data_IF_627973060284
#
_entry.id   IF_627973060284
#
_cell.length_a   1.000
_cell.length_b   1.000
_cell.length_c   1.000
_cell.angle_alpha   90.00
_cell.angle_beta   90.00
_cell.angle_gamma   90.00
#
_symmetry.space_group_name_H-M   'P 1'
#
loop_
_entity.id
_entity.type
_entity.pdbx_description
1 polymer ?
#
# COMPACT_ATOMS: atom_id res chain seq x y z
N UNK A 1 -24.73 12.60 -10.68
CA UNK A 1 -23.25 13.17 -11.37
C UNK A 1 -22.41 11.57 -11.76
N UNK A 2 -21.73 12.12 -12.40
CA UNK A 2 -20.40 11.02 -12.76
C UNK A 2 -19.44 11.03 -11.95
N UNK A 3 -19.14 9.86 -11.42
CA UNK A 3 -17.49 10.02 -10.74
C UNK A 3 -16.78 8.80 -11.51
N UNK A 4 -15.28 9.39 -12.21
CA UNK A 4 -14.75 8.60 -13.07
C UNK A 4 -13.15 8.59 -12.20
N UNK A 5 -12.69 7.62 -12.09
CA UNK A 5 -11.54 7.29 -11.23
C UNK A 5 -10.13 7.63 -12.38
N UNK A 6 -9.38 8.15 -12.57
CA UNK A 6 -8.54 8.71 -13.80
C UNK A 6 -6.61 7.71 -12.72
N UNK A 7 -6.74 6.68 -13.21
CA UNK A 7 -5.00 6.04 -12.02
C UNK A 7 -3.94 6.92 -13.00
N UNK A 8 -4.13 7.08 -13.62
CA UNK A 8 -2.91 6.75 -14.82
C UNK A 8 -2.23 8.98 -14.79
N UNK A 9 -3.11 9.65 -14.15
CA UNK A 9 -3.20 11.38 -14.04
C UNK A 9 -2.14 11.25 -13.66
N UNK A 10 -1.61 12.44 -13.57
CA UNK A 10 -0.36 12.76 -12.43
C UNK A 10 0.57 11.80 -12.62
N UNK A 11 1.22 11.79 -13.74
CA UNK A 11 2.43 10.23 -13.73
C UNK A 11 1.78 9.39 -12.98
N UNK A 12 1.23 8.59 -13.10
CA UNK A 12 0.41 7.11 -12.44
C UNK A 12 -0.10 7.66 -10.67
N UNK A 13 -0.12 9.01 -10.53
CA UNK A 13 -0.17 9.06 -8.99
C UNK A 13 -1.88 8.55 -9.08
N UNK A 14 -2.57 9.34 -9.91
CA UNK A 14 -4.07 9.18 -10.53
C UNK A 14 -5.06 9.90 -9.49
N UNK A 15 -6.13 10.36 -9.80
CA UNK A 15 -7.17 11.05 -9.21
C UNK A 15 -8.48 10.79 -9.04
N UNK A 16 -9.40 11.45 -8.67
CA UNK A 16 -10.86 11.58 -9.22
C UNK A 16 -11.17 12.61 -10.11
N UNK A 17 -12.61 12.55 -10.80
CA UNK A 17 -12.73 13.24 -11.60
C UNK A 17 -14.26 13.33 -11.74
N UNK A 18 -15.08 14.30 -11.32
CA UNK A 18 -16.35 14.57 -10.88
C UNK A 18 -16.80 15.46 -12.17
N UNK A 19 -18.12 14.54 -13.32
CA UNK A 19 -18.48 14.55 -13.91
C UNK A 19 -19.98 14.98 -13.91
N UNK A 20 -20.65 16.42 -14.77
CA UNK A 20 -21.82 16.87 -14.91
C UNK A 20 -22.60 15.78 -15.62
N UNK A 21 -23.79 15.05 -15.33
CA UNK A 21 -24.67 14.17 -16.08
C UNK A 21 -25.73 14.91 -16.61
N UNK A 22 -25.66 14.81 -18.09
CA UNK A 22 -26.84 15.57 -18.57
C UNK A 22 -26.90 16.20 -20.23
N UNK A 23 -26.20 17.78 -20.10
CA UNK A 23 -26.00 18.31 -21.45
C UNK A 23 -24.78 17.44 -22.11
N UNK A 24 -24.90 17.50 -23.63
CA UNK A 24 -23.90 17.11 -24.45
C UNK A 24 -22.55 17.44 -24.12
N UNK A 25 -22.30 18.85 -23.68
CA UNK A 25 -21.18 19.48 -23.69
C UNK A 25 -20.90 19.26 -22.13
N UNK A 26 -21.20 17.94 -21.37
CA UNK A 26 -20.63 18.11 -19.81
C UNK A 26 -19.09 17.89 -19.69
N UNK A 27 -18.90 19.05 -18.70
CA UNK A 27 -17.52 18.81 -18.51
C UNK A 27 -16.69 18.03 -16.73
N UNK A 28 -15.66 17.50 -16.56
CA UNK A 28 -15.14 16.44 -15.64
C UNK A 28 -14.05 17.52 -15.05
N UNK A 29 -14.60 18.06 -13.74
CA UNK A 29 -13.75 18.90 -12.90
C UNK A 29 -12.26 17.53 -12.12
N UNK A 30 -11.69 17.85 -11.84
CA UNK A 30 -10.16 17.24 -11.10
C UNK A 30 -10.51 17.48 -9.58
N UNK A 31 -10.36 16.24 -8.93
CA UNK A 31 -10.62 16.26 -7.48
C UNK A 31 -9.45 17.48 -6.62
N UNK A 32 -8.31 16.30 -7.13
CA UNK A 32 -6.98 17.06 -6.52
C UNK A 32 -6.33 16.22 -5.10
N UNK A 33 -7.17 15.41 -4.81
CA UNK A 33 -7.02 14.44 -4.18
C UNK A 33 -5.70 13.75 -3.22
N UNK A 34 -4.53 13.74 -4.25
CA UNK A 34 -3.82 13.64 -4.00
C UNK A 34 -2.37 13.92 -2.54
N UNK A 35 -2.41 15.16 -2.26
CA UNK A 35 -1.83 16.10 -0.95
C UNK A 35 -3.30 15.87 -0.12
N UNK A 36 -4.55 15.81 -0.22
CA UNK A 36 -5.28 15.48 1.13
C UNK A 36 -5.36 14.05 1.64
N UNK A 37 -5.47 13.22 0.39
CA UNK A 37 -4.92 11.77 0.63
C UNK A 37 -3.28 11.49 2.03
N UNK A 38 -2.37 12.28 1.39
CA UNK A 38 -1.81 12.93 2.28
C UNK A 38 -1.60 13.20 3.57
N UNK A 39 -2.29 14.01 3.83
CA UNK A 39 -2.76 14.73 5.22
C UNK A 39 -3.65 14.56 5.85
N UNK A 40 -4.97 13.93 5.55
CA UNK A 40 -5.62 13.95 5.88
C UNK A 40 -5.70 12.39 6.87
N UNK A 41 -4.48 12.26 7.03
CA UNK A 41 -4.57 10.44 7.70
C UNK A 41 -3.97 10.75 9.35
N UNK A 42 -4.94 10.84 10.27
CA UNK A 42 -4.15 9.92 11.27
C UNK A 42 -3.17 9.10 11.47
N UNK A 43 -2.64 8.42 10.47
CA UNK A 43 -1.42 7.58 10.17
C UNK A 43 -0.53 8.46 9.61
N UNK A 44 0.61 9.46 9.90
CA UNK A 44 1.25 10.27 9.72
C UNK A 44 2.59 9.17 9.11
N UNK A 45 2.58 8.24 9.63
CA UNK A 45 3.66 7.53 8.84
C UNK A 45 3.25 6.47 7.49
N UNK A 46 2.91 6.73 6.87
CA UNK A 46 1.76 6.25 5.68
C UNK A 46 2.25 7.41 4.64
N UNK A 47 3.31 7.89 4.73
CA UNK A 47 4.00 8.76 3.74
C UNK A 47 3.95 7.64 2.41
N UNK A 48 3.12 8.39 0.76
CA UNK A 48 3.58 7.99 -0.32
C UNK A 48 4.65 7.74 -0.65
N UNK A 49 5.66 6.62 -1.04
CA UNK A 49 7.30 6.87 -1.62
C UNK A 49 7.36 8.31 -2.67
N UNK A 50 8.29 9.01 -2.47
CA UNK A 50 8.37 9.94 -3.40
C UNK A 50 8.87 9.80 -4.94
N UNK A 51 7.85 9.97 -5.60
CA UNK A 51 7.95 9.87 -6.96
C UNK A 51 7.07 8.56 -7.12
N UNK A 52 6.64 7.31 -6.13
CA UNK A 52 6.26 6.15 -6.55
C UNK A 52 4.76 6.71 -7.21
N UNK A 53 4.51 5.28 -7.77
CA UNK A 53 2.92 5.02 -8.52
C UNK A 53 2.23 4.38 -7.44
N UNK A 54 1.10 5.43 -7.28
CA UNK A 54 -0.12 4.92 -6.52
C UNK A 54 -1.69 4.74 -6.85
N UNK A 55 -1.72 4.78 -8.33
CA UNK A 55 -3.05 4.37 -9.24
C UNK A 55 -4.31 4.64 -7.86
N UNK A 56 -4.11 6.27 -7.71
CA UNK A 56 -5.18 6.57 -7.08
C UNK A 56 -6.33 6.51 -7.63
N UNK A 57 -7.66 6.06 -7.53
CA UNK A 57 -8.98 6.23 -8.29
C UNK A 57 -9.06 4.56 -9.16
N UNK A 58 -8.33 3.82 -8.86
CA UNK A 58 -8.43 2.56 -9.99
C UNK A 58 -9.65 1.69 -9.47
N UNK A 59 -9.72 1.97 -7.58
CA UNK A 59 -11.16 1.05 -7.57
C UNK A 59 -12.23 2.44 -6.66
N UNK A 60 -13.53 2.35 -7.07
CA UNK A 60 -14.44 3.27 -6.65
C UNK A 60 -15.37 2.53 -5.79
N UNK A 61 -16.07 2.80 -5.04
CA UNK A 61 -17.20 2.50 -4.24
C UNK A 61 -18.07 3.66 -3.63
N UNK A 62 -19.15 3.22 -3.57
CA UNK A 62 -20.35 3.94 -3.11
C UNK A 62 -20.28 3.49 -1.70
N UNK A 63 -20.73 4.46 -0.69
CA UNK A 63 -20.70 4.31 0.74
C UNK A 63 -22.29 4.18 0.95
N UNK A 64 -23.01 3.88 1.95
CA UNK A 64 -24.30 3.71 2.28
C UNK A 64 -24.92 5.24 2.92
N UNK A 65 -23.62 6.30 3.35
CA UNK A 65 -23.84 6.84 4.45
C UNK A 65 -23.95 8.00 2.92
N UNK A 66 -23.98 7.55 2.06
CA UNK A 66 -24.03 9.36 0.89
C UNK A 66 -22.63 9.17 0.42
N UNK A 67 -21.47 9.11 0.90
CA UNK A 67 -20.59 8.98 0.10
C UNK A 67 -19.58 8.29 -0.14
N UNK A 68 -18.68 8.16 -1.18
CA UNK A 68 -17.61 7.51 -1.60
C UNK A 68 -16.60 6.59 -1.31
N UNK A 69 -16.22 5.58 -1.31
CA UNK A 69 -14.70 5.02 -0.97
C UNK A 69 -13.90 5.36 -1.98
N UNK A 70 -12.32 5.30 -2.32
CA UNK A 70 -11.64 5.22 -3.44
C UNK A 70 -10.42 4.92 -2.81
N UNK A 71 -9.60 3.97 -3.85
CA UNK A 71 -8.43 3.30 -3.67
C UNK A 71 -7.43 3.13 -4.15
N UNK A 72 -6.27 3.64 -4.24
CA UNK A 72 -4.90 3.33 -4.79
C UNK A 72 -4.54 2.15 -4.20
N UNK A 73 -4.57 1.51 -4.87
CA UNK A 73 -4.09 -0.11 -4.65
C UNK A 73 -2.43 -0.43 -4.88
N UNK A 74 -1.61 0.66 -5.54
CA UNK A 74 -0.09 0.71 -5.90
C UNK A 74 0.05 1.55 -4.55
N UNK A 75 -0.17 1.98 -3.34
CA UNK A 75 0.09 2.77 -2.70
C UNK A 75 1.37 2.29 -2.08
N UNK A 76 2.39 2.86 -1.45
CA UNK A 76 3.22 1.61 -1.37
C UNK A 76 4.70 2.57 -0.13
N UNK A 77 5.18 1.75 0.67
CA UNK A 77 6.16 2.03 1.94
C UNK A 77 7.48 1.99 1.53
N UNK A 78 8.41 2.61 1.41
CA UNK A 78 10.05 1.68 2.02
C UNK A 78 9.82 1.40 3.41
N UNK A 79 10.08 0.64 3.71
CA UNK A 79 10.86 -0.61 4.72
C UNK A 79 12.41 -1.25 4.61
N UNK A 80 13.65 -0.49 5.13
CA UNK A 80 14.54 -0.77 4.75
C UNK A 80 15.19 -0.96 2.75
N UNK A 81 15.35 -2.31 2.60
CA UNK A 81 15.61 -2.38 0.89
C UNK A 81 14.18 -2.36 0.40
N UNK A 82 13.12 -2.63 1.29
CA UNK A 82 12.30 -4.05 0.36
C UNK A 82 10.97 -2.18 0.78
N UNK A 83 10.39 -2.38 -1.06
CA UNK A 83 9.12 -1.81 -1.03
C UNK A 83 7.61 -2.62 -0.49
N UNK A 84 6.93 -2.12 0.23
CA UNK A 84 5.65 -2.78 0.41
C UNK A 84 4.21 -1.87 -0.06
N UNK A 85 3.78 -2.69 -0.99
CA UNK A 85 2.57 -2.16 -1.76
C UNK A 85 1.14 -2.81 -1.12
N UNK A 86 1.21 -2.38 0.52
CA UNK A 86 -0.38 -2.41 0.87
C UNK A 86 -1.67 -1.67 -0.21
N UNK A 87 -1.28 -0.96 -0.47
CA UNK A 87 -2.34 -0.09 -0.75
C UNK A 87 -2.80 0.72 -0.04
N UNK A 88 -3.86 2.04 -0.07
CA UNK A 88 -4.74 2.45 1.09
C UNK A 88 -6.08 2.70 0.42
N UNK A 89 -6.71 2.97 0.71
CA UNK A 89 -8.08 4.17 0.86
C UNK A 89 -8.69 4.94 1.49
N UNK A 90 -9.35 6.03 0.98
CA UNK A 90 -10.52 6.53 2.06
C UNK A 90 -11.39 7.08 1.38
N UNK A 91 -12.60 7.48 2.33
CA UNK A 91 -13.80 7.83 2.53
C UNK A 91 -14.08 8.65 2.47
N UNK A 92 -15.12 9.75 1.17
CA UNK A 92 -15.00 10.56 0.62
C UNK A 92 -15.99 11.13 1.23
N UNK A 93 -16.62 12.53 1.73
CA UNK A 93 -18.04 12.92 1.26
C UNK A 93 -18.73 13.19 0.01
N UNK A 94 -19.52 13.59 0.09
CA UNK A 94 -20.35 14.13 -1.20
C UNK A 94 -19.69 15.22 -2.06
N UNK A 95 -19.04 16.05 -1.15
CA UNK A 95 -18.23 17.00 -1.69
C UNK A 95 -16.49 16.78 -2.61
N UNK A 96 -16.31 14.85 -2.37
CA UNK A 96 -15.00 14.28 -2.56
C UNK A 96 -14.19 14.79 -1.47
N UNK A 97 -14.52 15.53 -0.41
CA UNK A 97 -13.44 15.85 0.91
C UNK A 97 -13.26 14.72 1.45
N UNK A 98 -11.92 14.18 1.91
CA UNK A 98 -11.39 13.25 3.03
C UNK A 98 -11.73 12.91 3.70
N UNK A 99 -12.57 12.30 4.71
CA UNK A 99 -13.43 12.19 5.92
C UNK A 99 -12.25 11.15 6.85
N UNK A 100 -11.83 10.05 6.04
CA UNK A 100 -10.99 8.76 6.64
C UNK A 100 -10.06 8.03 5.77
N UNK A 101 -9.12 7.28 6.12
CA UNK A 101 -8.37 6.74 5.60
C UNK A 101 -8.45 5.20 5.87
N UNK A 102 -8.50 4.47 5.35
CA UNK A 102 -8.21 2.54 5.60
C UNK A 102 -7.16 2.61 4.82
N UNK A 103 -6.68 1.79 5.83
CA UNK A 103 -5.68 1.25 5.47
C UNK A 103 -5.02 -0.22 6.35
N UNK A 104 -5.79 -1.22 6.13
CA UNK A 104 -5.84 -2.50 7.50
C UNK A 104 -4.81 -3.35 7.07
N UNK A 105 -4.23 -3.33 6.12
CA UNK A 105 -2.95 -3.95 5.61
C UNK A 105 -2.04 -3.43 5.94
N UNK A 106 -1.63 -1.97 6.30
CA UNK A 106 -0.46 -0.90 6.31
C UNK A 106 -0.13 -1.35 7.53
N UNK A 107 1.35 -2.02 7.66
CA UNK A 107 2.14 -2.49 8.88
C UNK A 107 3.05 -1.12 8.93
N UNK A 108 3.42 -1.06 10.06
CA UNK A 108 4.81 -0.05 10.78
C UNK A 108 5.88 -1.20 9.88
N UNK A 109 6.71 -0.46 9.44
CA UNK A 109 7.90 -1.07 9.21
C UNK A 109 8.71 -1.95 10.90
N UNK A 110 8.50 -2.78 10.71
CA UNK A 110 9.14 -3.68 11.85
C UNK A 110 9.94 -4.42 11.90
N UNK A 111 11.14 -4.64 12.28
CA UNK A 111 12.09 -4.67 12.12
C UNK A 111 12.10 -6.12 12.78
N UNK A 112 10.82 -6.98 13.20
CA UNK A 112 10.74 -7.97 14.44
C UNK A 112 10.22 -8.90 13.41
N UNK A 113 10.79 -9.95 12.60
CA UNK A 113 9.97 -11.42 11.95
C UNK A 113 10.16 -12.28 12.81
N UNK A 114 9.18 -13.65 12.59
CA UNK A 114 10.10 -14.95 13.09
C UNK A 114 10.09 -15.33 11.95
N UNK A 115 11.27 -16.38 11.80
CA UNK A 115 11.94 -17.20 11.03
C UNK A 115 11.55 -18.66 11.59
N UNK A 116 10.72 -19.35 10.76
CA UNK A 116 10.69 -20.95 10.93
C UNK A 116 11.21 -21.53 9.92
N UNK A 117 12.54 -22.26 9.70
CA UNK A 117 12.88 -23.20 8.88
C UNK A 117 13.05 -24.63 9.22
N UNK A 118 12.23 -25.31 8.01
CA UNK A 118 11.77 -26.68 8.69
C UNK A 118 13.57 -27.21 7.24
N UNK A 119 14.01 -28.38 8.13
CA UNK A 119 15.08 -28.73 7.31
C UNK A 119 14.97 -30.20 7.13
N UNK A 120 15.37 -30.79 6.33
CA UNK A 120 15.49 -32.48 5.79
C UNK A 120 16.63 -32.94 6.57
N UNK A 121 16.20 -33.94 7.73
CA UNK A 121 17.84 -34.40 8.29
C UNK A 121 17.70 -36.03 7.56
N UNK A 122 17.01 -35.85 6.87
CA UNK A 122 17.62 -37.93 6.37
C UNK A 122 18.72 -38.05 5.67
N UNK A 123 19.10 -39.54 5.31
CA UNK A 123 20.26 -39.74 4.93
C UNK A 123 20.48 -39.57 3.68
N UNK A 124 19.77 -39.35 2.77
CA UNK A 124 19.43 -39.45 1.18
C UNK A 124 20.02 -38.01 0.85
N UNK A 125 20.47 -36.98 1.76
CA UNK A 125 21.16 -35.49 1.60
C UNK A 125 22.65 -35.36 2.25
N UNK A 126 22.98 -36.53 3.01
CA UNK A 126 24.13 -36.88 3.25
C UNK A 126 25.29 -36.46 2.31
N UNK A 127 26.44 -35.54 2.59
CA UNK A 127 27.06 -35.09 3.76
C UNK A 127 25.97 -33.54 3.53
N UNK A 128 25.18 -32.92 5.04
CA UNK A 128 24.56 -32.05 4.96
C UNK A 128 25.26 -30.72 5.29
N UNK A 129 26.51 -30.65 4.40
CA UNK A 129 27.73 -29.45 4.39
C UNK A 129 26.54 -27.70 3.46
N UNK A 130 25.83 -28.56 2.30
CA UNK A 130 25.33 -27.36 1.96
C UNK A 130 24.06 -26.79 2.33
N UNK A 131 23.16 -27.87 3.49
CA UNK A 131 22.45 -27.15 4.22
C UNK A 131 22.95 -26.17 5.67
N UNK A 132 23.85 -26.78 6.08
CA UNK A 132 24.87 -25.52 6.71
C UNK A 132 25.32 -24.53 6.41
N UNK A 133 25.92 -24.66 5.24
CA UNK A 133 26.36 -23.54 4.20
C UNK A 133 25.00 -22.61 4.42
N UNK A 134 24.12 -23.03 3.45
CA UNK A 134 22.52 -22.41 3.68
C UNK A 134 22.23 -21.47 4.55
N UNK A 135 22.06 -22.00 5.94
CA UNK A 135 22.19 -21.48 7.31
C UNK A 135 22.90 -20.75 7.76
N UNK A 136 24.05 -20.54 8.00
CA UNK A 136 25.40 -19.31 7.71
C UNK A 136 24.89 -18.44 7.10
N UNK A 137 24.47 -18.45 5.58
CA UNK A 137 24.65 -17.59 5.14
C UNK A 137 23.13 -16.81 4.97
N UNK A 138 22.07 -17.54 5.41
CA UNK A 138 20.65 -16.59 5.57
C UNK A 138 20.39 -15.69 7.08
N UNK A 139 21.79 -16.78 8.00
CA UNK A 139 21.38 -16.16 9.29
C UNK A 139 22.18 -15.00 9.75
N UNK A 140 23.31 -15.06 9.09
CA UNK A 140 24.46 -13.78 8.99
C UNK A 140 23.74 -12.17 7.86
N UNK A 141 22.76 -12.68 7.45
CA UNK A 141 21.69 -11.74 6.75
C UNK A 141 21.15 -10.86 7.79
N UNK A 142 20.42 -11.47 9.15
CA UNK A 142 19.21 -11.21 10.01
C UNK A 142 20.09 -10.47 10.89
N UNK A 143 19.55 -9.79 12.12
CA UNK A 143 19.78 -9.07 12.89
C UNK A 143 18.69 -10.02 13.59
N UNK A 144 19.78 -11.22 14.23
CA UNK A 144 18.82 -11.84 15.54
C UNK A 144 19.21 -11.41 17.14
N UNK A 145 18.77 -10.85 17.70
CA UNK A 145 18.18 -10.68 19.01
C UNK A 145 17.58 -10.20 20.32
N UNK A 146 17.27 -9.85 21.46
CA UNK A 146 16.30 -9.84 22.14
C UNK A 146 16.03 -8.85 21.80
N UNK A 147 14.88 -8.31 21.58
CA UNK A 147 14.35 -6.93 20.64
C UNK A 147 14.36 -6.80 19.03
N UNK A 148 15.02 -8.08 18.56
CA UNK A 148 15.07 -7.88 16.64
C UNK A 148 14.51 -8.97 16.46
N UNK A 149 14.78 -10.23 15.56
CA UNK A 149 14.30 -10.97 14.82
C UNK A 149 14.44 -12.50 15.31
N UNK A 150 13.77 -13.25 15.42
CA UNK A 150 13.50 -14.29 16.59
C UNK A 150 13.79 -15.52 15.34
N UNK A 151 14.86 -16.46 15.60
CA UNK A 151 14.75 -18.10 14.88
C UNK A 151 14.63 -19.20 15.29
#
# INVERSE_FOLDING_TARGET
RLLVGAPWDGDRQGDLYKCRVGPSNSSCAKANLGPAMARGSATSWLSPLPGGTMHLGMTLLDSKDGGFVVCAPLWSQECGTSVFSTGICARLDEELRPLDTIAPAAQRCSTYMDIVIVLDGSNSIYPWYEVQNFLSNILSKFFIGPGQIQV
#
